data_IF_143889873182
#
_entry.id   IF_143889873182
#
_cell.length_a   1.000
_cell.length_b   1.000
_cell.length_c   1.000
_cell.angle_alpha   90.00
_cell.angle_beta   90.00
_cell.angle_gamma   90.00
#
_symmetry.space_group_name_H-M   'P 1'
#
loop_
_entity.id
_entity.type
_entity.pdbx_description
1 polymer ?
#
# COMPACT_ATOMS: atom_id res chain seq x y z
N UNK A 1 -29.00 -10.74 -7.44
CA UNK A 1 -27.86 -9.77 -7.72
C UNK A 1 -27.35 -9.88 -9.20
N UNK A 2 -28.20 -10.15 -10.27
CA UNK A 2 -27.84 -10.75 -11.22
C UNK A 2 -27.81 -9.74 -12.35
N UNK A 3 -27.06 -8.62 -11.24
CA UNK A 3 -27.01 -7.11 -12.64
C UNK A 3 -26.04 -6.47 -11.97
N UNK A 4 -25.17 -7.24 -11.40
CA UNK A 4 -23.78 -6.26 -10.79
C UNK A 4 -22.58 -6.99 -11.58
N UNK A 5 -21.85 -5.81 -13.08
CA UNK A 5 -20.96 -6.28 -13.53
C UNK A 5 -19.67 -5.11 -12.97
N UNK A 6 -19.93 -4.06 -12.29
CA UNK A 6 -18.29 -4.29 -11.75
C UNK A 6 -18.39 -3.63 -9.98
N UNK A 7 -17.55 -4.22 -9.28
CA UNK A 7 -17.68 -3.59 -7.91
C UNK A 7 -16.80 -2.98 -7.71
N UNK A 8 -16.48 -1.67 -6.67
CA UNK A 8 -15.42 -0.57 -6.38
C UNK A 8 -15.51 -1.17 -4.95
N UNK A 9 -14.23 -1.52 -4.76
CA UNK A 9 -13.94 -1.45 -2.79
C UNK A 9 -12.97 0.17 -2.56
N UNK A 10 -13.43 0.56 -1.99
CA UNK A 10 -12.16 1.38 -0.52
C UNK A 10 -11.55 0.27 0.44
N UNK A 11 -11.02 0.20 0.72
CA UNK A 11 -10.29 -0.60 0.92
C UNK A 11 -9.53 0.47 2.58
N UNK A 12 -10.03 0.07 3.65
CA UNK A 12 -9.98 0.68 5.21
C UNK A 12 -9.03 -0.59 5.90
N UNK A 13 -8.35 -0.55 7.46
CA UNK A 13 -7.81 -1.33 8.27
C UNK A 13 -8.84 -2.26 8.41
N UNK A 14 -9.83 -1.58 8.95
CA UNK A 14 -11.39 -2.76 9.45
C UNK A 14 -12.65 -2.70 8.78
N UNK A 15 -12.98 -1.66 8.12
CA UNK A 15 -14.07 -0.95 7.66
C UNK A 15 -13.92 -1.20 6.20
N UNK A 16 -14.34 -1.65 4.95
CA UNK A 16 -14.23 -1.80 3.73
C UNK A 16 -15.81 -1.22 3.01
N UNK A 17 -15.36 -0.57 2.21
CA UNK A 17 -17.01 -0.15 1.57
C UNK A 17 -17.17 -0.32 0.31
N UNK A 18 -17.96 -1.20 -0.37
CA UNK A 18 -18.30 -1.33 -1.84
C UNK A 18 -19.38 -0.57 -1.98
N UNK A 19 -19.06 -0.27 -3.52
CA UNK A 19 -20.18 0.24 -4.49
C UNK A 19 -20.05 -0.56 -5.96
N UNK A 20 -21.74 -1.12 -5.91
CA UNK A 20 -21.40 -2.04 -7.27
C UNK A 20 -22.40 -1.21 -7.79
N UNK A 21 -22.21 -1.38 -9.70
CA UNK A 21 -22.58 -0.49 -10.73
C UNK A 21 -23.34 -2.03 -11.55
N UNK A 22 -24.56 -1.71 -12.28
CA UNK A 22 -24.36 -2.33 -13.59
C UNK A 22 -23.85 -2.21 -14.81
N UNK A 23 -23.99 -2.91 -15.66
CA UNK A 23 -23.34 -2.79 -17.11
C UNK A 23 -23.76 -0.96 -17.72
N UNK A 24 -24.22 -0.30 -17.16
CA UNK A 24 -24.94 0.94 -17.83
C UNK A 24 -23.89 2.00 -16.73
N UNK A 25 -23.13 1.75 -15.28
CA UNK A 25 -22.52 2.10 -14.54
C UNK A 25 -23.63 3.02 -13.69
N UNK A 26 -25.20 2.74 -13.72
CA UNK A 26 -25.61 2.87 -12.35
C UNK A 26 -25.58 2.14 -11.45
N UNK A 27 -25.49 2.71 -10.06
CA UNK A 27 -25.39 2.02 -8.87
C UNK A 27 -26.05 1.20 -8.46
N UNK A 28 -26.27 -0.23 -8.04
CA UNK A 28 -27.15 -1.10 -7.73
C UNK A 28 -27.11 -1.42 -6.08
N UNK A 29 -26.06 -1.50 -5.87
CA UNK A 29 -25.83 -1.37 -4.46
C UNK A 29 -24.50 -0.68 -3.55
N UNK A 30 -24.70 -0.54 -2.00
CA UNK A 30 -23.88 -0.23 -1.48
C UNK A 30 -23.44 -0.53 -0.15
N UNK A 31 -22.65 -0.80 0.16
CA UNK A 31 -22.66 -1.38 1.56
C UNK A 31 -21.16 -1.38 2.49
N UNK A 32 -20.81 -1.11 3.76
CA UNK A 32 -19.96 -1.27 4.84
C UNK A 32 -19.96 -2.41 5.13
N UNK A 33 -18.83 -3.47 5.30
CA UNK A 33 -18.16 -4.33 6.12
C UNK A 33 -16.58 -4.22 6.70
N UNK A 34 -16.93 -5.63 7.57
CA UNK A 34 -15.91 -5.52 7.61
C UNK A 34 -15.42 -7.01 7.25
N UNK A 35 -14.15 -7.16 7.09
CA UNK A 35 -12.65 -8.10 6.36
C UNK A 35 -13.63 -9.62 6.34
N UNK A 36 -14.14 -10.08 7.19
CA UNK A 36 -14.34 -11.46 7.08
C UNK A 36 -16.33 -11.28 6.40
N UNK A 37 -16.58 -10.32 6.85
CA UNK A 37 -18.12 -10.16 6.18
C UNK A 37 -17.92 -9.86 4.82
N UNK A 38 -16.98 -9.09 4.55
CA UNK A 38 -17.06 -8.85 3.09
C UNK A 38 -16.28 -9.86 2.18
N UNK A 39 -15.82 -10.68 2.82
CA UNK A 39 -14.82 -12.31 1.92
C UNK A 39 -16.60 -13.16 1.50
N UNK A 40 -17.22 -13.21 3.18
CA UNK A 40 -18.28 -14.04 3.21
C UNK A 40 -19.20 -13.73 1.92
N UNK A 41 -19.59 -12.36 1.88
CA UNK A 41 -20.63 -11.79 0.43
C UNK A 41 -20.12 -12.04 -0.95
N UNK A 42 -18.83 -11.62 -0.56
CA UNK A 42 -17.89 -12.12 -2.24
C UNK A 42 -18.58 -13.59 -2.42
N UNK A 43 -18.07 -14.47 -1.95
CA UNK A 43 -18.04 -15.37 -2.10
C UNK A 43 -19.49 -16.32 -2.42
N UNK A 44 -20.13 -14.99 -1.97
CA UNK A 44 -21.82 -15.37 -2.71
C UNK A 44 -21.71 -15.00 -4.01
N UNK A 45 -20.99 -13.81 -4.28
CA UNK A 45 -21.86 -12.99 -5.86
C UNK A 45 -20.92 -14.39 -6.92
N UNK A 46 -21.57 -14.15 -8.05
CA UNK A 46 -20.88 -14.31 -9.38
C UNK A 46 -19.45 -13.61 -10.01
N UNK A 47 -18.97 -14.44 -10.72
CA UNK A 47 -17.57 -14.34 -11.01
C UNK A 47 -17.61 -12.66 -11.67
N UNK A 48 -17.21 -11.90 -11.21
CA UNK A 48 -17.45 -10.00 -11.49
C UNK A 48 -16.12 -10.03 -11.55
N UNK A 49 -15.92 -8.14 -11.92
CA UNK A 49 -14.92 -7.63 -11.68
C UNK A 49 -14.64 -6.81 -10.71
N UNK A 50 -13.74 -6.57 -9.70
CA UNK A 50 -13.35 -5.88 -8.69
C UNK A 50 -12.64 -5.09 -8.61
N UNK A 51 -13.00 -3.81 -8.47
CA UNK A 51 -11.30 -2.94 -8.50
C UNK A 51 -11.48 -2.35 -7.29
N UNK A 52 -10.21 -2.00 -7.39
CA UNK A 52 -9.72 -1.37 -5.63
C UNK A 52 -8.49 -0.14 -6.04
N UNK A 53 -8.52 0.35 -5.66
CA UNK A 53 -6.93 1.40 -4.78
C UNK A 53 -5.82 0.54 -4.91
N UNK A 54 -4.81 0.13 -5.27
CA UNK A 54 -3.35 -0.09 -5.14
C UNK A 54 -2.57 0.43 -3.56
N UNK A 55 -3.54 0.19 -2.49
CA UNK A 55 -3.46 0.95 -1.20
C UNK A 55 -2.67 -0.22 -0.52
N UNK A 56 -2.21 -0.23 1.37
CA UNK A 56 -1.77 -1.46 1.81
C UNK A 56 -3.26 -2.32 2.20
N UNK A 57 -2.33 -3.52 2.32
CA UNK A 57 -3.41 -4.82 1.91
C UNK A 57 -4.39 -5.08 0.64
N UNK A 58 -4.42 -3.96 -0.31
CA UNK A 58 -4.70 -4.35 -1.88
C UNK A 58 -4.11 -5.27 -2.55
N UNK A 59 -3.26 -6.13 -2.43
CA UNK A 59 -2.64 -7.23 -2.76
C UNK A 59 -3.00 -8.44 -2.67
N UNK A 60 -3.14 -8.54 -0.92
CA UNK A 60 -3.55 -9.61 -0.52
C UNK A 60 -5.28 -9.92 -1.01
N UNK A 61 -6.10 -9.26 -0.19
CA UNK A 61 -6.49 -7.78 -1.20
C UNK A 61 -7.21 -9.15 -2.99
N UNK A 62 -6.75 -8.51 -3.98
CA UNK A 62 -6.52 -9.12 -5.18
C UNK A 62 -6.38 -10.80 -5.04
N UNK A 63 -5.32 -11.21 -4.08
CA UNK A 63 -5.27 -12.71 -4.48
C UNK A 63 -6.67 -13.62 -3.89
N UNK A 64 -7.14 -12.82 -2.78
CA UNK A 64 -8.29 -13.38 -2.27
C UNK A 64 -9.02 -13.36 -3.03
N UNK A 65 -9.35 -12.43 -3.84
CA UNK A 65 -10.34 -12.04 -4.93
C UNK A 65 -10.32 -13.43 -5.80
N UNK A 66 -9.12 -13.47 -6.43
CA UNK A 66 -8.99 -14.47 -7.13
C UNK A 66 -9.00 -15.28 -7.11
N UNK A 67 -8.95 -16.35 -5.48
CA UNK A 67 -9.22 -17.70 -5.47
C UNK A 67 -10.29 -17.92 -4.99
N UNK A 68 -11.22 -16.60 -4.88
CA UNK A 68 -12.87 -16.74 -5.06
C UNK A 68 -13.67 -16.62 -6.28
N UNK A 69 -12.85 -16.52 -7.44
CA UNK A 69 -12.99 -16.65 -8.80
C UNK A 69 -13.62 -15.41 -9.50
N UNK A 70 -13.36 -14.21 -8.53
CA UNK A 70 -13.04 -13.04 -9.25
C UNK A 70 -12.03 -12.41 -10.27
N UNK A 71 -12.48 -11.55 -10.97
CA UNK A 71 -11.20 -10.75 -11.84
C UNK A 71 -10.71 -9.32 -10.84
N UNK A 72 -9.80 -9.46 -10.06
CA UNK A 72 -9.57 -8.41 -9.28
C UNK A 72 -9.04 -7.69 -10.21
N UNK A 73 -9.11 -6.01 -10.23
CA UNK A 73 -8.22 -4.84 -10.50
C UNK A 73 -7.90 -3.71 -9.52
N UNK A 74 -6.50 -3.84 -9.53
CA UNK A 74 -5.84 -2.41 -8.74
C UNK A 74 -5.53 -1.13 -9.76
N UNK A 75 -5.84 0.02 -9.30
CA UNK A 75 -5.76 1.17 -9.86
C UNK A 75 -4.70 1.88 -9.00
N UNK A 76 -3.52 2.69 -9.24
CA UNK A 76 -2.90 3.58 -9.30
C UNK A 76 -3.88 4.88 -8.28
N UNK A 77 -3.62 4.85 -7.17
CA UNK A 77 -4.19 6.35 -6.64
C UNK A 77 -4.51 7.47 -7.35
N UNK A 78 -3.37 8.19 -7.92
CA UNK A 78 -2.97 8.87 -8.80
C UNK A 78 -4.25 9.06 -10.22
N UNK A 79 -4.73 7.81 -10.56
CA UNK A 79 -5.55 7.71 -11.49
C UNK A 79 -7.13 7.77 -11.01
N UNK A 80 -7.38 7.42 -9.52
CA UNK A 80 -8.61 7.16 -8.66
C UNK A 80 -8.94 8.88 -8.46
N UNK A 81 -7.97 9.76 -8.04
CA UNK A 81 -7.97 10.82 -7.38
C UNK A 81 -8.78 12.05 -8.70
N UNK A 82 -8.68 11.86 -10.13
CA UNK A 82 -9.49 12.79 -10.94
C UNK A 82 -11.08 12.31 -10.62
N UNK A 83 -11.40 11.18 -10.41
CA UNK A 83 -13.09 10.30 -10.31
C UNK A 83 -13.80 10.88 -9.24
N UNK A 84 -12.77 11.76 -7.96
CA UNK A 84 -13.57 12.09 -7.30
C UNK A 84 -14.27 13.43 -6.88
N UNK A 85 -15.65 13.13 -7.02
CA UNK A 85 -16.61 13.87 -7.07
C UNK A 85 -17.23 15.40 -6.13
N UNK A 86 -16.66 14.83 -4.80
CA UNK A 86 -17.08 15.66 -3.66
C UNK A 86 -16.15 15.68 -2.49
N UNK A 87 -16.44 16.00 -1.23
CA UNK A 87 -15.90 15.69 0.12
C UNK A 87 -15.40 14.36 0.41
N UNK A 88 -14.10 13.89 1.00
CA UNK A 88 -13.51 12.79 1.45
C UNK A 88 -15.10 11.84 1.99
N UNK A 89 -15.35 10.77 1.42
CA UNK A 89 -16.48 9.55 2.36
C UNK A 89 -15.41 8.41 1.69
N UNK A 90 -15.31 7.08 2.19
CA UNK A 90 -15.30 6.04 1.66
C UNK A 90 -16.37 5.73 0.67
N UNK A 91 -17.57 5.89 0.49
CA UNK A 91 -18.83 5.33 -0.42
C UNK A 91 -18.05 6.16 -1.76
N UNK A 92 -17.90 7.59 -1.62
CA UNK A 92 -17.75 8.28 -2.67
C UNK A 92 -16.21 7.66 -3.17
N UNK A 93 -15.15 7.21 -2.69
CA UNK A 93 -13.76 6.37 -3.27
C UNK A 93 -14.05 5.54 -3.59
N UNK A 94 -15.26 4.44 -3.07
CA UNK A 94 -15.49 3.49 -3.55
C UNK A 94 -15.87 3.33 -5.03
N UNK A 95 -17.07 4.59 -5.01
CA UNK A 95 -17.71 4.63 -6.28
C UNK A 95 -16.66 5.33 -7.33
N UNK A 96 -15.80 6.76 -7.04
CA UNK A 96 -14.48 6.70 -7.92
C UNK A 96 -13.33 5.50 -8.44
N UNK A 97 -13.28 4.84 -7.72
CA UNK A 97 -12.87 3.63 -8.15
C UNK A 97 -13.52 2.69 -9.00
N UNK A 98 -14.76 2.91 -9.29
CA UNK A 98 -15.90 2.36 -10.02
C UNK A 98 -15.73 3.11 -11.18
N UNK A 99 -15.72 4.14 -11.14
CA UNK A 99 -15.72 5.15 -12.61
C UNK A 99 -14.46 5.17 -12.99
N UNK A 100 -13.30 5.14 -12.81
CA UNK A 100 -11.67 4.60 -12.88
C UNK A 100 -11.67 3.59 -13.40
N UNK A 101 -12.25 2.38 -13.07
CA UNK A 101 -12.33 0.74 -13.72
C UNK A 101 -12.72 0.95 -15.07
N UNK A 102 -14.01 1.83 -14.96
CA UNK A 102 -15.15 1.56 -16.15
C UNK A 102 -14.63 2.44 -17.52
N UNK A 103 -13.29 3.28 -17.15
CA UNK A 103 -12.28 3.59 -18.63
C UNK A 103 -12.05 3.11 -18.98
N UNK A 104 -11.97 2.71 -20.73
CA UNK A 104 -11.16 1.85 -21.61
C UNK A 104 -9.83 1.72 -21.68
N UNK A 105 -9.33 3.13 -21.70
CA UNK A 105 -7.76 3.51 -21.41
C UNK A 105 -7.17 3.04 -19.59
N UNK A 106 -8.02 2.62 -18.98
CA UNK A 106 -7.77 2.57 -17.72
C UNK A 106 -6.46 1.61 -17.57
N UNK A 107 -5.45 1.96 -16.71
CA UNK A 107 -3.69 1.28 -16.93
C UNK A 107 -4.58 0.66 -14.98
N UNK A 108 -4.32 -0.72 -14.91
CA UNK A 108 -3.79 -1.23 -13.72
C UNK A 108 -2.61 -2.07 -13.39
N UNK A 109 -2.34 -1.74 -12.03
CA UNK A 109 -1.50 -2.27 -11.64
C UNK A 109 -1.74 -3.70 -10.99
N UNK A 110 -0.34 -4.31 -11.46
CA UNK A 110 0.00 -5.66 -11.27
C UNK A 110 -0.51 -6.40 -10.19
N UNK A 111 -1.42 -7.24 -9.87
CA UNK A 111 -1.27 -8.34 -8.42
C UNK A 111 -0.28 -8.80 -8.22
N UNK A 112 0.84 -8.41 -6.72
CA UNK A 112 1.89 -8.93 -6.79
C UNK A 112 2.07 -10.10 -5.81
N UNK A 113 2.62 -11.51 -6.18
CA UNK A 113 2.37 -12.75 -5.07
C UNK A 113 3.11 -12.29 -3.77
N UNK A 114 2.69 -13.33 -3.13
CA UNK A 114 3.22 -13.60 -1.51
C UNK A 114 5.17 -13.34 -1.44
N UNK A 115 5.71 -14.22 -2.54
CA UNK A 115 7.12 -13.73 -2.44
C UNK A 115 7.63 -12.29 -2.80
N UNK A 116 6.86 -11.42 -3.97
CA UNK A 116 7.16 -10.79 -4.53
C UNK A 116 7.07 -9.51 -3.13
N UNK A 117 6.26 -9.57 -2.36
CA UNK A 117 5.51 -8.71 -1.28
C UNK A 117 6.83 -9.35 -0.41
N UNK A 118 6.90 -10.05 0.21
CA UNK A 118 7.79 -10.92 0.98
C UNK A 118 9.21 -9.53 0.73
N UNK A 119 9.89 -10.13 -0.38
CA UNK A 119 11.29 -9.25 -1.43
C UNK A 119 11.10 -8.12 -1.35
N UNK A 120 9.51 -7.39 -1.68
CA UNK A 120 9.58 -6.31 -1.79
C UNK A 120 9.52 -5.10 0.21
N UNK A 121 9.60 -6.18 0.97
CA UNK A 121 9.27 -5.81 2.18
C UNK A 121 10.57 -5.95 2.87
N UNK A 122 11.47 -6.58 2.39
CA UNK A 122 13.02 -7.04 2.90
C UNK A 122 13.67 -5.99 2.55
N UNK A 123 13.75 -5.41 1.21
CA UNK A 123 14.04 -4.43 0.34
C UNK A 123 14.14 -3.15 1.40
N UNK A 124 12.53 -2.61 1.53
CA UNK A 124 12.54 -1.42 2.23
C UNK A 124 12.89 -1.54 3.86
N UNK A 125 13.14 -2.53 4.21
CA UNK A 125 13.64 -2.74 5.41
C UNK A 125 15.25 -2.50 5.45
N UNK A 126 15.74 -2.95 4.82
CA UNK A 126 17.35 -3.09 4.21
C UNK A 126 17.63 -1.42 4.08
N UNK A 127 16.56 -0.89 3.26
CA UNK A 127 16.85 0.71 3.06
C UNK A 127 16.64 1.46 4.22
N UNK A 128 15.46 1.18 4.72
CA UNK A 128 15.31 2.36 5.92
C UNK A 128 16.96 2.08 7.25
N UNK A 129 17.55 0.36 7.44
CA UNK A 129 18.66 0.51 7.95
C UNK A 129 19.95 1.20 7.55
N UNK A 130 19.72 0.73 6.45
CA UNK A 130 20.81 2.19 5.86
C UNK A 130 21.02 2.96 6.10
N UNK A 131 19.46 3.85 5.95
CA UNK A 131 19.77 5.39 6.20
C UNK A 131 19.59 5.71 8.47
N UNK A 132 18.92 4.96 8.09
CA UNK A 132 19.65 4.81 9.96
C UNK A 132 20.81 4.77 10.44
N UNK A 133 21.69 3.81 9.80
CA UNK A 133 23.10 3.41 9.93
C UNK A 133 23.88 4.79 9.47
N UNK A 134 23.86 5.40 8.12
CA UNK A 134 24.12 6.61 8.11
C UNK A 134 23.68 7.53 8.80
N UNK A 135 22.15 8.00 9.10
CA UNK A 135 22.15 9.00 10.33
C UNK A 135 22.56 9.21 11.55
N UNK A 136 22.67 8.08 12.36
CA UNK A 136 23.39 7.60 13.52
C UNK A 136 24.82 8.01 13.39
N UNK A 137 25.61 7.45 12.30
CA UNK A 137 26.91 7.56 11.80
C UNK A 137 27.49 8.95 11.67
N UNK A 138 26.42 9.79 10.77
CA UNK A 138 26.74 11.16 11.26
C UNK A 138 26.99 12.44 12.70
N UNK A 139 25.44 11.61 13.20
CA UNK A 139 25.65 12.14 14.53
C UNK A 139 26.27 11.97 15.44
N UNK A 140 27.20 10.87 15.94
CA UNK A 140 28.15 10.32 16.25
C UNK A 140 29.48 11.68 15.93
N UNK A 141 29.35 11.66 14.58
CA UNK A 141 30.32 12.20 14.02
C UNK A 141 30.45 13.76 14.40
N UNK A 142 29.61 14.66 14.24
CA UNK A 142 28.55 15.88 15.19
C UNK A 142 29.11 15.97 16.44
N UNK A 143 28.89 15.32 17.27
CA UNK A 143 29.07 14.79 18.77
C UNK A 143 30.39 14.64 19.31
N UNK A 144 31.46 13.62 18.65
CA UNK A 144 32.78 14.14 18.69
C UNK A 144 33.37 15.33 18.51
N UNK A 145 32.88 16.10 17.07
CA UNK A 145 33.43 17.59 16.75
C UNK A 145 33.33 18.52 17.78
N UNK A 146 32.09 18.32 18.90
CA UNK A 146 32.04 19.22 20.17
C UNK A 146 33.03 18.87 21.45
N UNK A 147 33.38 17.78 21.33
CA UNK A 147 34.83 17.82 22.19
C UNK A 147 36.07 17.59 21.46
N UNK A 148 35.58 18.50 20.33
CA UNK A 148 37.58 18.30 19.39
C UNK A 148 38.03 16.95 18.86
N UNK A 149 37.23 16.13 18.66
CA UNK A 149 37.61 15.06 18.18
C UNK A 149 37.11 14.62 16.65
N UNK A 150 38.15 15.11 15.66
CA UNK A 150 38.11 14.66 14.60
C UNK A 150 38.31 13.33 13.71
N UNK A 151 37.46 12.36 13.48
CA UNK A 151 37.68 11.44 12.40
C UNK A 151 37.43 11.18 10.93
N UNK A 152 38.24 10.44 10.65
CA UNK A 152 37.73 10.16 9.05
C UNK A 152 36.15 9.55 8.88
N UNK A 153 35.36 10.15 7.98
CA UNK A 153 34.24 9.63 7.51
C UNK A 153 34.10 7.86 6.97
N UNK A 154 33.09 7.71 7.92
CA UNK A 154 32.77 6.00 7.13
C UNK A 154 32.82 4.93 8.35
N UNK A 155 31.77 4.11 8.55
CA UNK A 155 31.44 3.13 9.45
C UNK A 155 32.50 1.97 9.92
N UNK A 156 33.12 2.06 8.69
CA UNK A 156 34.87 1.28 9.73
C UNK A 156 35.25 2.13 10.75
N UNK A 157 34.87 3.27 10.98
CA UNK A 157 35.94 4.52 11.69
C UNK A 157 35.39 4.22 13.32
N UNK A 158 33.65 3.99 12.55
CA UNK A 158 33.09 4.61 13.96
C UNK A 158 33.25 2.73 14.47
N UNK A 159 32.84 1.79 14.03
CA UNK A 159 33.26 0.40 14.50
C UNK A 159 34.10 -0.12 15.20
N UNK A 160 35.20 1.10 15.27
CA UNK A 160 36.60 0.90 16.04
C UNK A 160 36.63 2.17 17.17
N UNK A 161 35.42 2.94 16.78
CA UNK A 161 35.66 4.29 17.91
C UNK A 161 36.40 4.09 19.45
N UNK A 162 36.05 2.78 20.08
CA UNK A 162 36.01 3.00 21.89
C UNK A 162 38.06 2.54 21.95
N UNK A 163 38.26 2.10 20.60
CA UNK A 163 39.74 1.89 20.97
C UNK A 163 40.40 3.02 20.26
N UNK A 164 40.07 3.88 19.00
CA UNK A 164 40.42 5.23 18.78
C UNK A 164 39.88 6.21 20.05
N UNK A 165 38.73 5.72 20.79
CA UNK A 165 38.82 6.77 21.87
C UNK A 165 39.85 6.45 23.45
N UNK A 166 40.68 5.42 23.91
CA UNK A 166 41.04 5.12 24.10
C UNK A 166 42.69 5.47 23.80
N UNK A 167 43.16 5.50 22.63
CA UNK A 167 44.36 5.46 21.89
C UNK A 167 44.75 6.76 22.12
N UNK A 168 43.07 7.87 21.90
CA UNK A 168 43.63 9.33 21.81
C UNK A 168 43.24 9.88 23.00
N UNK A 169 44.40 9.71 23.99
CA UNK A 169 44.33 9.88 25.13
C UNK A 169 44.02 11.85 25.50
N UNK A 170 42.48 11.53 25.71
CA UNK A 170 42.09 12.68 26.52
C UNK A 170 42.60 12.65 28.09
#
# INVERSE_FOLDING_TARGET
MENIALIGIDLGKNSFHIHCQDHRGKAVYRKKFTRPKLIEFLATCPATTIAMEACGGSHFMARKLAELGHFPKLISPQFVRPFVKSNKNDFVDAEAICEAASRPSMRFVQPRTESQQAMRALHRVRESLVQDKVKTTNQMHAFLLEFGISVPRGAAVISRLSTLLEDSSL
#
